data_IF_634768785721
#
_entry.id   IF_634768785721
#
_cell.length_a   1.000
_cell.length_b   1.000
_cell.length_c   1.000
_cell.angle_alpha   90.00
_cell.angle_beta   90.00
_cell.angle_gamma   90.00
#
_symmetry.space_group_name_H-M   'P 1'
#
loop_
_entity.id
_entity.type
_entity.pdbx_description
1 polymer ?
#
# COMPACT_ATOMS: atom_id res chain seq x y z
N UNK A 1 6.24 -27.22 -19.60
CA UNK A 1 5.21 -26.39 -18.09
C UNK A 1 6.36 -25.24 -17.54
N UNK A 2 5.82 -24.34 -17.54
CA UNK A 2 5.99 -22.90 -17.08
C UNK A 2 5.82 -23.11 -15.87
N UNK A 3 6.69 -23.33 -14.94
CA UNK A 3 6.54 -22.72 -13.50
C UNK A 3 6.83 -21.40 -13.73
N UNK A 4 5.55 -20.33 -13.79
CA UNK A 4 5.48 -19.12 -13.31
C UNK A 4 5.49 -19.20 -11.78
N UNK A 5 6.63 -18.52 -11.47
CA UNK A 5 6.71 -18.79 -9.82
C UNK A 5 5.72 -17.09 -10.09
N UNK A 6 4.81 -17.92 -8.86
CA UNK A 6 3.55 -16.68 -8.72
C UNK A 6 4.18 -15.60 -7.65
N UNK A 7 4.66 -14.69 -8.17
CA UNK A 7 5.35 -13.88 -7.12
C UNK A 7 4.32 -13.13 -6.49
N UNK A 8 3.88 -13.82 -4.99
CA UNK A 8 2.88 -13.66 -4.54
C UNK A 8 3.70 -12.58 -3.17
N UNK A 9 2.65 -11.69 -2.64
CA UNK A 9 3.36 -10.95 -1.69
C UNK A 9 1.95 -10.74 -1.27
N UNK A 10 2.21 -10.13 0.42
CA UNK A 10 1.18 -9.56 1.32
C UNK A 10 1.23 -8.08 1.32
N UNK A 11 -0.14 -7.45 1.35
CA UNK A 11 -0.49 -6.30 1.05
C UNK A 11 -0.42 -5.95 2.71
N UNK A 12 0.34 -4.61 2.60
CA UNK A 12 0.77 -4.31 4.23
C UNK A 12 -0.76 -3.96 4.37
N UNK A 13 -1.69 -3.44 3.86
CA UNK A 13 -3.12 -2.89 4.28
C UNK A 13 -3.92 -3.83 5.18
N UNK A 14 -4.56 -5.02 3.93
CA UNK A 14 -5.49 -6.01 4.64
C UNK A 14 -5.04 -7.20 4.49
N UNK A 15 -3.29 -7.32 4.29
CA UNK A 15 -2.70 -8.58 4.88
C UNK A 15 -3.23 -9.70 3.91
N UNK A 16 -3.91 -9.16 3.00
CA UNK A 16 -4.65 -10.47 2.04
C UNK A 16 -2.88 -10.84 0.78
N UNK A 17 -2.68 -11.82 0.11
CA UNK A 17 -1.57 -12.16 -0.88
C UNK A 17 -2.45 -11.56 -2.09
N UNK A 18 -1.68 -10.91 -3.14
CA UNK A 18 -1.89 -10.63 -4.10
C UNK A 18 -0.90 -10.93 -5.04
N UNK A 19 -0.55 -11.08 -6.31
CA UNK A 19 0.29 -10.76 -7.40
C UNK A 19 1.26 -9.90 -7.39
N UNK A 20 2.05 -10.06 -7.90
CA UNK A 20 3.00 -8.66 -8.05
C UNK A 20 4.62 -8.93 -8.48
N UNK A 21 4.64 -9.06 -9.76
CA UNK A 21 5.64 -9.55 -10.40
C UNK A 21 5.71 -9.45 -12.12
N UNK A 22 6.63 -9.98 -12.91
CA UNK A 22 6.50 -10.05 -14.17
C UNK A 22 5.25 -9.91 -14.77
N UNK A 23 4.94 -9.80 -15.67
CA UNK A 23 3.25 -9.82 -16.56
C UNK A 23 2.30 -9.63 -15.88
N UNK A 24 2.37 -9.38 -14.46
CA UNK A 24 1.17 -9.67 -13.50
C UNK A 24 1.78 -8.56 -12.07
N UNK A 25 0.86 -7.68 -12.39
CA UNK A 25 0.70 -6.27 -11.00
C UNK A 25 -1.10 -5.81 -10.67
N UNK A 26 -1.32 -6.87 -9.70
CA UNK A 26 -2.30 -6.60 -8.74
C UNK A 26 -2.02 -5.63 -7.41
N UNK A 27 -1.26 -5.11 -7.43
CA UNK A 27 -1.08 -3.81 -6.37
C UNK A 27 0.36 -3.34 -7.06
N UNK A 28 0.64 -2.24 -5.69
CA UNK A 28 1.81 -1.42 -6.16
C UNK A 28 2.78 -1.32 -5.10
N UNK A 29 3.95 -0.77 -5.06
CA UNK A 29 4.40 -0.76 -4.46
C UNK A 29 4.44 1.01 -3.90
N UNK A 30 4.60 1.03 -2.91
CA UNK A 30 3.75 2.82 -2.21
C UNK A 30 5.70 3.21 -1.98
N UNK A 31 6.31 4.00 -2.61
CA UNK A 31 8.16 4.32 -2.13
C UNK A 31 7.94 4.70 -1.57
N UNK A 32 7.45 6.23 -1.56
CA UNK A 32 7.35 6.79 0.37
C UNK A 32 7.37 6.34 1.41
N UNK A 33 6.37 5.10 1.53
CA UNK A 33 5.70 4.40 2.42
C UNK A 33 6.69 2.92 3.07
N UNK A 34 7.43 2.48 1.86
CA UNK A 34 8.10 1.67 1.47
C UNK A 34 7.61 0.50 1.99
N UNK A 35 5.83 0.53 1.95
CA UNK A 35 5.03 -0.76 1.23
C UNK A 35 4.57 -1.28 -0.08
N UNK A 36 3.72 -2.45 0.23
CA UNK A 36 3.50 -2.97 -0.86
C UNK A 36 1.89 -3.41 -0.44
N UNK A 37 0.84 -2.43 -1.46
CA UNK A 37 -0.67 -2.39 -1.61
C UNK A 37 -1.33 -3.11 -2.56
N UNK A 38 -1.97 -3.89 -2.38
CA UNK A 38 -2.93 -4.68 -3.46
C UNK A 38 -3.67 -3.39 -4.06
N UNK A 39 -4.07 -3.24 -5.70
CA UNK A 39 -4.78 -2.43 -6.20
C UNK A 39 -6.39 -2.66 -5.57
N UNK A 40 -7.05 -3.56 -5.02
CA UNK A 40 -8.20 -3.49 -4.29
C UNK A 40 -8.18 -2.42 -2.86
N UNK A 41 -6.99 -2.38 -2.35
CA UNK A 41 -6.74 -1.55 -1.42
C UNK A 41 -6.56 0.12 -1.80
N UNK A 42 -5.79 -0.01 -2.63
CA UNK A 42 -5.63 1.10 -3.48
C UNK A 42 -7.05 1.98 -3.81
N UNK A 43 -7.59 1.21 -4.59
CA UNK A 43 -9.17 1.93 -5.49
C UNK A 43 -9.96 1.91 -4.19
N UNK A 44 -9.90 1.39 -3.68
CA UNK A 44 -10.87 1.36 -2.39
C UNK A 44 -10.54 2.59 -1.24
N UNK A 45 -9.48 3.08 -1.64
CA UNK A 45 -8.95 4.28 -0.51
C UNK A 45 -8.42 5.52 -1.38
N UNK A 46 -8.86 5.79 -2.67
CA UNK A 46 -8.30 6.47 -4.02
C UNK A 46 -8.17 8.21 -3.14
N UNK A 47 -9.66 8.41 -2.00
CA UNK A 47 -9.50 9.48 -1.50
C UNK A 47 -8.72 9.32 -0.05
N UNK A 48 -8.29 8.81 0.65
CA UNK A 48 -7.61 8.85 1.86
C UNK A 48 -7.67 7.19 2.58
N UNK A 49 -7.03 7.47 3.31
CA UNK A 49 -6.47 6.20 4.35
C UNK A 49 -6.86 6.59 5.83
N UNK A 50 -8.01 6.50 6.45
CA UNK A 50 -8.39 6.97 7.96
C UNK A 50 -7.51 6.74 8.70
N UNK A 51 -6.69 7.05 9.35
CA UNK A 51 -5.77 7.27 10.27
C UNK A 51 -6.10 5.69 11.37
N UNK A 52 -7.13 5.95 12.15
CA UNK A 52 -7.79 5.75 13.30
C UNK A 52 -7.77 3.98 12.77
N UNK A 53 -7.81 3.86 11.39
CA UNK A 53 -8.96 2.36 11.30
C UNK A 53 -7.17 1.46 10.87
N UNK A 54 -5.71 2.63 10.42
CA UNK A 54 -4.77 1.70 10.08
C UNK A 54 -3.60 2.04 10.80
N UNK A 55 -3.46 1.75 11.93
CA UNK A 55 -2.97 1.69 13.10
C UNK A 55 -1.54 1.34 13.12
N UNK A 56 -1.05 -0.03 12.17
CA UNK A 56 -0.27 -0.48 11.80
C UNK A 56 0.76 0.42 11.14
N UNK A 57 -0.47 1.29 9.87
CA UNK A 57 0.55 2.14 9.22
C UNK A 57 1.22 3.27 9.86
N UNK A 58 0.58 3.82 10.64
CA UNK A 58 0.63 4.90 11.97
C UNK A 58 2.30 4.77 12.02
N UNK A 59 2.02 3.56 12.81
CA UNK A 59 3.05 3.19 13.56
C UNK A 59 4.21 2.90 12.70
N UNK A 60 4.33 1.99 11.34
CA UNK A 60 5.28 2.05 10.29
C UNK A 60 5.77 2.93 9.84
N UNK A 61 5.16 4.38 9.51
CA UNK A 61 5.38 5.59 8.88
C UNK A 61 6.52 6.12 9.69
N UNK A 62 5.84 5.84 11.41
CA UNK A 62 6.44 6.91 12.17
C UNK A 62 8.08 6.12 12.61
N UNK A 63 8.04 4.45 12.48
CA UNK A 63 9.54 3.91 12.52
C UNK A 63 10.42 4.38 11.54
N UNK A 64 10.27 4.77 10.13
CA UNK A 64 10.67 4.98 9.09
C UNK A 64 10.90 6.46 9.06
N UNK A 65 10.33 6.99 9.39
CA UNK A 65 10.52 8.68 9.72
C UNK A 65 9.87 9.67 8.49
N UNK A 66 9.23 8.83 8.19
CA UNK A 66 7.68 9.12 7.26
C UNK A 66 6.63 9.92 7.89
N UNK A 67 6.79 11.72 7.30
CA UNK A 67 6.07 12.58 7.64
C UNK A 67 4.87 11.91 7.63
N UNK A 68 3.90 11.98 9.12
CA UNK A 68 2.47 11.80 8.57
C UNK A 68 1.01 12.88 7.95
N UNK A 69 1.29 13.14 6.48
CA UNK A 69 0.69 14.35 6.42
C UNK A 69 -0.71 14.18 6.16
N UNK A 70 -1.53 14.60 6.27
CA UNK A 70 -3.57 14.23 6.24
C UNK A 70 -4.21 15.38 5.62
N UNK A 71 -4.85 14.49 4.64
CA UNK A 71 -5.60 16.06 3.76
C UNK A 71 -6.71 16.65 4.56
N UNK A 72 -7.41 17.48 4.24
CA UNK A 72 -8.45 18.56 4.45
C UNK A 72 -9.77 17.58 5.29
N UNK A 73 -9.62 16.44 4.79
CA UNK A 73 -10.67 15.34 5.50
C UNK A 73 -9.57 14.71 6.98
N UNK A 74 -9.03 14.53 6.57
CA UNK A 74 -7.90 14.05 8.33
C UNK A 74 -7.55 13.06 7.60
N UNK A 75 -7.69 12.62 6.07
CA UNK A 75 -7.22 11.04 6.03
C UNK A 75 -5.72 11.04 5.39
N UNK A 76 -5.05 9.80 5.53
CA UNK A 76 -3.66 9.43 4.85
C UNK A 76 -3.75 9.91 3.25
N UNK A 77 -3.33 10.44 2.54
CA UNK A 77 -3.77 10.52 0.86
C UNK A 77 -2.47 9.26 0.56
N UNK A 78 -2.86 8.12 -0.23
CA UNK A 78 -1.71 7.05 -0.92
C UNK A 78 -1.22 8.07 -1.47
N UNK A 79 0.29 8.06 -1.69
CA UNK A 79 1.50 8.78 -2.65
C UNK A 79 1.45 8.07 -3.93
N UNK A 80 0.66 9.02 -4.94
CA UNK A 80 1.03 8.79 -6.37
C UNK A 80 1.91 7.97 -6.94
N UNK A 81 2.29 7.05 -8.00
CA UNK A 81 3.00 5.85 -8.59
C UNK A 81 4.24 7.24 -8.81
N UNK A 82 5.49 6.67 -9.09
CA UNK A 82 6.71 7.72 -9.10
C UNK A 82 7.29 8.61 -8.09
N UNK A 83 6.38 9.15 -7.11
CA UNK A 83 6.63 9.55 -5.86
C UNK A 83 8.06 9.09 -4.87
#
# INVERSE_FOLDING_TARGET
>A
MTHDPKFMFDCFLCQRPFRFGPHRYEGRAIGPWKIRACDRCIDQNWDGLVPSQHPRLLEHLESIGVPIKLNEDGWLSIPPRGA
#
